data_IF_784321740511
#
_entry.id   IF_784321740511
#
_cell.length_a   1.000
_cell.length_b   1.000
_cell.length_c   1.000
_cell.angle_alpha   90.00
_cell.angle_beta   90.00
_cell.angle_gamma   90.00
#
_symmetry.space_group_name_H-M   'P 1'
#
loop_
_entity.id
_entity.type
_entity.pdbx_description
1 polymer ?
#
# COMPACT_ATOMS: atom_id res chain seq x y z
N UNK A 1 -22.55 -55.45 28.59
CA UNK A 1 -21.78 -53.48 28.56
C UNK A 1 -22.50 -53.04 27.25
N UNK A 2 -23.61 -52.89 27.11
CA UNK A 2 -24.45 -52.13 25.81
C UNK A 2 -25.30 -50.98 26.35
N UNK A 3 -25.42 -50.29 27.10
CA UNK A 3 -26.59 -49.46 27.69
C UNK A 3 -25.76 -47.92 27.76
N UNK A 4 -24.03 -47.89 28.04
CA UNK A 4 -23.50 -46.54 28.39
C UNK A 4 -23.61 -45.81 26.69
N UNK A 5 -23.42 -46.46 25.80
CA UNK A 5 -23.16 -45.86 24.38
C UNK A 5 -24.35 -45.07 24.06
N UNK A 6 -25.73 -45.96 24.36
CA UNK A 6 -27.12 -45.35 23.67
C UNK A 6 -27.66 -44.39 24.58
N UNK A 7 -26.93 -44.11 25.93
CA UNK A 7 -27.58 -42.93 26.86
C UNK A 7 -26.61 -42.13 26.45
N UNK A 8 -25.39 -42.19 26.17
CA UNK A 8 -24.31 -41.26 25.21
C UNK A 8 -24.56 -40.40 23.92
N UNK A 9 -25.54 -40.78 22.97
CA UNK A 9 -25.65 -40.45 21.84
C UNK A 9 -26.67 -39.50 21.92
N UNK A 10 -27.93 -40.10 22.58
CA UNK A 10 -29.19 -39.66 23.10
C UNK A 10 -29.28 -38.25 23.68
N UNK A 11 -27.69 -38.02 24.21
CA UNK A 11 -27.59 -37.12 25.47
C UNK A 11 -27.10 -35.93 24.55
N UNK A 12 -25.77 -36.24 23.20
CA UNK A 12 -25.42 -35.44 22.67
C UNK A 12 -26.84 -34.55 21.42
N UNK A 13 -27.27 -35.47 21.46
CA UNK A 13 -28.68 -34.69 20.13
C UNK A 13 -29.73 -33.94 21.04
N UNK A 14 -29.84 -34.42 22.32
CA UNK A 14 -30.66 -33.43 22.78
C UNK A 14 -29.95 -32.04 23.36
N UNK A 15 -28.88 -32.42 23.39
CA UNK A 15 -27.80 -30.68 23.88
C UNK A 15 -27.51 -29.80 22.90
N UNK A 16 -27.55 -30.76 21.57
CA UNK A 16 -27.49 -29.92 20.52
C UNK A 16 -28.88 -29.31 19.99
N UNK A 17 -30.13 -29.92 20.28
CA UNK A 17 -31.38 -29.63 20.32
C UNK A 17 -31.92 -28.19 20.96
N UNK A 18 -31.43 -28.65 22.22
CA UNK A 18 -31.49 -27.54 23.55
C UNK A 18 -30.61 -25.95 23.22
N UNK A 19 -29.43 -26.34 22.19
CA UNK A 19 -28.59 -25.20 21.66
C UNK A 19 -28.95 -24.48 20.68
N UNK A 20 -30.20 -25.38 19.36
CA UNK A 20 -30.57 -25.27 18.48
C UNK A 20 -31.98 -23.93 19.05
N UNK A 21 -32.30 -23.98 20.39
CA UNK A 21 -33.35 -24.00 20.58
C UNK A 21 -33.36 -22.73 21.64
N UNK A 22 -32.53 -22.37 22.02
CA UNK A 22 -31.74 -21.36 22.90
C UNK A 22 -31.09 -20.26 21.71
N UNK A 23 -30.67 -20.41 20.67
CA UNK A 23 -30.67 -19.50 19.28
C UNK A 23 -31.44 -18.93 19.03
N UNK A 24 -32.35 -19.95 18.31
CA UNK A 24 -33.40 -19.20 18.28
C UNK A 24 -34.27 -18.03 19.06
N UNK A 25 -34.34 -18.22 20.29
CA UNK A 25 -35.00 -17.72 21.58
C UNK A 25 -34.47 -16.73 21.16
N UNK A 26 -32.97 -16.33 20.98
CA UNK A 26 -32.13 -15.26 21.34
C UNK A 26 -31.92 -14.86 19.67
N UNK A 27 -31.97 -15.15 18.71
CA UNK A 27 -31.80 -14.67 17.78
C UNK A 27 -31.94 -12.87 17.07
N UNK A 28 -33.05 -13.07 17.73
CA UNK A 28 -33.30 -10.99 17.95
C UNK A 28 -32.01 -10.25 18.52
N UNK A 29 -31.28 -10.93 19.37
CA UNK A 29 -30.61 -10.07 20.32
C UNK A 29 -28.94 -10.61 19.13
N UNK A 30 -28.99 -11.20 18.25
CA UNK A 30 -28.06 -11.48 17.52
C UNK A 30 -28.19 -10.86 16.51
N UNK A 31 -29.08 -10.58 16.03
CA UNK A 31 -29.47 -9.90 15.02
C UNK A 31 -29.39 -8.63 15.07
N UNK A 32 -29.50 -8.00 16.23
CA UNK A 32 -29.34 -7.07 16.81
C UNK A 32 -27.85 -6.25 17.11
N UNK A 33 -27.03 -7.15 17.26
CA UNK A 33 -25.66 -6.80 17.90
C UNK A 33 -25.04 -7.10 16.14
N UNK A 34 -25.45 -7.81 15.07
CA UNK A 34 -25.08 -7.85 14.00
C UNK A 34 -24.95 -6.76 13.32
N UNK A 35 -26.04 -6.40 13.53
CA UNK A 35 -26.25 -5.31 12.38
C UNK A 35 -25.47 -3.86 13.17
N UNK A 36 -25.32 -3.97 14.68
CA UNK A 36 -24.84 -2.83 15.10
C UNK A 36 -23.74 -3.06 14.44
N UNK A 37 -22.63 -3.96 14.90
CA UNK A 37 -21.80 -3.92 14.53
C UNK A 37 -21.53 -4.25 12.79
N UNK A 38 -22.11 -4.25 11.96
CA UNK A 38 -22.44 -3.91 10.84
C UNK A 38 -22.26 -2.66 10.52
N UNK A 39 -23.42 -1.84 10.82
CA UNK A 39 -23.26 -0.14 10.49
C UNK A 39 -21.66 -0.07 11.30
N UNK A 40 -21.19 -0.14 12.15
CA UNK A 40 -19.99 0.70 12.19
C UNK A 40 -18.92 0.15 11.17
N UNK A 41 -18.64 -1.09 11.35
CA UNK A 41 -17.60 -1.58 10.55
C UNK A 41 -17.91 -1.04 8.86
N UNK A 42 -19.10 -1.46 8.50
CA UNK A 42 -19.43 0.06 6.88
C UNK A 42 -18.87 1.51 7.02
N UNK A 43 -19.53 2.08 8.54
CA UNK A 43 -18.85 3.44 8.57
C UNK A 43 -17.49 3.68 8.41
N UNK A 44 -16.26 2.52 9.46
CA UNK A 44 -14.99 2.80 8.77
C UNK A 44 -14.42 2.03 7.58
N UNK A 45 -15.35 1.13 7.18
CA UNK A 45 -14.99 0.39 5.89
C UNK A 45 -14.81 1.79 4.92
N UNK A 46 -15.55 2.80 5.24
CA UNK A 46 -15.70 3.92 3.75
C UNK A 46 -14.80 5.40 4.15
N UNK A 47 -14.52 5.47 5.44
CA UNK A 47 -12.85 5.85 5.98
C UNK A 47 -11.84 5.34 5.58
N UNK A 48 -11.73 4.43 5.31
CA UNK A 48 -10.05 4.16 5.39
C UNK A 48 -9.46 4.67 3.66
N UNK A 49 -9.05 5.37 3.32
CA UNK A 49 -8.68 5.69 2.04
C UNK A 49 -7.62 4.59 1.22
N UNK A 50 -7.90 4.16 0.25
CA UNK A 50 -7.19 3.41 -0.65
C UNK A 50 -5.84 4.07 -0.51
N UNK A 51 -4.84 3.31 -0.15
CA UNK A 51 -3.07 3.27 -0.22
C UNK A 51 -2.51 2.89 -1.21
N UNK A 52 -2.17 3.87 -2.07
CA UNK A 52 -1.61 2.84 -3.58
C UNK A 52 -0.40 2.86 -2.93
N UNK A 53 0.88 2.26 -2.86
CA UNK A 53 2.09 2.19 -2.87
C UNK A 53 2.85 2.02 -3.83
N UNK A 54 3.49 2.81 -4.33
CA UNK A 54 4.40 3.29 -5.17
C UNK A 54 6.15 2.76 -4.89
N UNK A 55 6.57 1.57 -5.78
CA UNK A 55 8.22 1.33 -5.15
C UNK A 55 8.82 1.72 -6.58
N UNK A 56 10.43 2.08 -6.68
CA UNK A 56 10.99 3.18 -7.33
C UNK A 56 12.11 2.56 -7.30
N UNK A 57 13.01 1.80 -8.41
CA UNK A 57 14.43 1.52 -7.86
C UNK A 57 14.83 2.14 -9.30
N UNK A 58 16.10 2.38 -8.69
CA UNK A 58 16.86 2.96 -9.78
C UNK A 58 18.68 2.55 -9.45
N UNK A 59 19.09 2.80 -10.60
CA UNK A 59 20.72 2.38 -10.38
C UNK A 59 21.23 4.13 -10.67
N UNK A 60 22.04 4.40 -10.15
CA UNK A 60 22.91 5.68 -10.91
C UNK A 60 24.48 4.89 -10.90
N UNK A 61 24.38 5.38 -12.96
CA UNK A 61 25.80 5.15 -13.72
C UNK A 61 26.87 6.25 -13.20
N UNK A 62 27.99 6.57 -12.67
CA UNK A 62 28.75 7.59 -12.66
C UNK A 62 29.64 7.42 -13.83
N UNK A 63 29.20 8.04 -14.78
CA UNK A 63 30.15 8.12 -16.25
C UNK A 63 31.50 8.47 -16.48
N UNK A 64 32.35 7.73 -15.44
CA UNK A 64 33.96 8.33 -16.01
C UNK A 64 34.52 6.96 -16.06
N UNK A 65 35.00 7.88 -17.58
CA UNK A 65 36.13 6.69 -18.11
C UNK A 65 37.51 7.18 -17.25
N UNK A 66 38.37 6.46 -17.04
CA UNK A 66 39.12 7.02 -16.27
C UNK A 66 39.57 6.65 -14.39
N UNK A 67 40.38 5.55 -14.41
CA UNK A 67 40.68 5.21 -12.66
C UNK A 67 41.28 5.73 -11.90
N UNK A 68 41.46 7.09 -11.70
CA UNK A 68 41.68 8.08 -10.83
C UNK A 68 41.20 9.54 -10.66
N UNK A 69 39.87 9.66 -11.33
CA UNK A 69 39.04 10.73 -11.46
C UNK A 69 37.65 10.49 -11.00
N UNK A 70 37.20 9.27 -10.39
CA UNK A 70 35.67 9.04 -10.02
C UNK A 70 35.67 10.32 -8.62
N UNK A 71 36.81 9.49 -7.91
CA UNK A 71 36.76 10.10 -6.14
C UNK A 71 36.88 11.57 -5.94
N UNK A 72 37.20 12.12 -6.97
CA UNK A 72 37.70 13.40 -7.13
C UNK A 72 36.93 13.77 -7.69
N UNK A 73 35.88 13.74 -8.88
CA UNK A 73 34.71 14.06 -8.62
C UNK A 73 33.60 13.96 -8.89
N UNK A 74 33.72 12.78 -7.69
CA UNK A 74 32.27 12.66 -6.39
C UNK A 74 32.77 14.04 -5.45
N UNK A 75 33.78 14.42 -5.13
CA UNK A 75 33.68 15.87 -4.29
C UNK A 75 33.86 16.89 -4.87
N UNK A 76 34.24 17.15 -6.31
CA UNK A 76 34.15 18.58 -7.01
C UNK A 76 32.31 18.63 -7.01
N UNK A 77 31.68 17.43 -7.34
CA UNK A 77 30.13 17.93 -7.31
C UNK A 77 29.73 18.13 -6.46
N UNK A 78 29.93 17.70 -5.11
CA UNK A 78 29.36 18.57 -3.75
C UNK A 78 30.10 19.36 -3.26
N UNK A 79 31.37 20.02 -4.04
CA UNK A 79 31.13 21.97 -3.76
C UNK A 79 30.45 22.78 -4.87
N UNK A 80 30.07 21.93 -5.86
CA UNK A 80 29.35 22.62 -7.20
C UNK A 80 30.44 23.01 -8.06
N UNK A 81 31.75 22.76 -8.18
CA UNK A 81 32.77 23.66 -9.15
C UNK A 81 32.21 22.57 -10.37
N UNK A 82 31.62 22.87 -11.31
CA UNK A 82 31.42 22.73 -12.59
C UNK A 82 32.47 22.78 -13.15
N UNK A 83 33.78 22.42 -13.75
CA UNK A 83 35.01 22.54 -14.52
C UNK A 83 34.84 22.32 -15.58
N UNK A 84 33.94 23.08 -16.63
CA UNK A 84 33.74 23.01 -18.00
C UNK A 84 34.13 21.82 -19.33
N UNK A 85 33.94 20.10 -18.54
CA UNK A 85 34.56 19.49 -19.47
C UNK A 85 33.07 18.54 -19.27
N UNK A 86 32.52 18.25 -20.42
CA UNK A 86 31.40 17.32 -20.72
C UNK A 86 30.41 16.30 -19.85
N UNK A 87 29.76 16.20 -19.41
CA UNK A 87 28.68 15.74 -18.66
C UNK A 87 28.91 15.50 -16.98
N UNK A 88 28.30 17.15 -16.22
CA UNK A 88 28.12 16.95 -14.89
C UNK A 88 26.97 16.46 -15.04
N UNK A 89 26.69 15.21 -14.62
CA UNK A 89 24.91 14.63 -14.63
C UNK A 89 24.55 15.64 -13.06
N UNK A 90 23.55 16.05 -13.07
CA UNK A 90 22.98 17.06 -12.44
C UNK A 90 21.93 16.13 -11.77
N UNK A 91 22.52 14.98 -11.93
CA UNK A 91 21.25 13.34 -11.36
C UNK A 91 22.63 12.88 -10.49
N UNK A 92 23.22 13.51 -9.39
CA UNK A 92 24.12 12.65 -8.46
C UNK A 92 23.53 11.56 -7.43
N UNK A 93 23.91 10.69 -7.14
CA UNK A 93 23.09 9.61 -6.16
C UNK A 93 22.76 10.38 -4.78
N UNK A 94 23.54 11.64 -4.68
CA UNK A 94 23.06 12.05 -3.44
C UNK A 94 21.57 13.57 -3.92
N UNK A 95 21.28 14.12 -4.69
CA UNK A 95 20.30 14.88 -5.35
C UNK A 95 18.95 14.27 -6.07
N UNK A 96 19.27 12.89 -6.73
CA UNK A 96 18.29 12.65 -7.45
C UNK A 96 16.73 12.56 -6.14
N UNK A 97 16.95 11.92 -5.29
CA UNK A 97 15.76 11.82 -4.32
C UNK A 97 15.17 13.09 -4.06
N UNK A 98 16.07 14.02 -3.75
CA UNK A 98 15.42 15.39 -3.54
C UNK A 98 14.76 16.27 -4.55
N UNK A 99 15.40 15.61 -6.13
CA UNK A 99 14.53 16.04 -7.19
C UNK A 99 13.40 15.32 -7.33
N UNK A 100 13.08 14.13 -7.18
CA UNK A 100 12.02 13.33 -7.24
C UNK A 100 11.06 13.83 -6.22
N UNK A 101 11.52 14.37 -5.34
CA UNK A 101 10.19 15.01 -3.88
C UNK A 101 10.43 16.52 -4.48
N UNK A 102 10.72 16.82 -5.45
CA UNK A 102 10.55 18.97 -5.64
C UNK A 102 8.99 18.89 -6.34
N UNK A 103 8.36 19.30 -5.47
CA UNK A 103 7.32 20.27 -6.58
C UNK A 103 6.82 20.64 -7.79
N UNK A 104 7.92 20.73 -8.00
CA UNK A 104 7.86 21.88 -9.46
C UNK A 104 7.85 20.00 -10.27
N UNK A 105 8.81 18.92 -10.38
CA UNK A 105 8.76 18.03 -11.05
C UNK A 105 7.32 17.02 -10.63
N UNK A 106 6.78 17.38 -9.37
CA UNK A 106 5.44 16.65 -9.44
C UNK A 106 4.52 17.16 -9.78
N UNK A 107 3.88 18.55 -9.45
CA UNK A 107 2.94 19.35 -10.24
C UNK A 107 3.05 19.32 -11.66
N UNK A 108 4.38 19.47 -12.53
CA UNK A 108 4.67 18.88 -13.87
C UNK A 108 3.94 17.72 -14.27
N UNK A 109 4.34 16.65 -13.87
CA UNK A 109 3.80 15.01 -13.93
C UNK A 109 2.64 14.96 -13.40
N UNK A 110 2.31 15.43 -12.80
CA UNK A 110 0.45 15.55 -12.35
C UNK A 110 -0.12 15.89 -13.70
N UNK A 111 0.05 17.46 -14.25
CA UNK A 111 -0.51 18.50 -15.35
C UNK A 111 0.20 17.47 -16.86
N UNK A 112 0.71 16.24 -16.48
CA UNK A 112 0.84 15.39 -18.05
C UNK A 112 -0.58 15.03 -18.41
N UNK A 113 -0.62 14.40 -19.27
CA UNK A 113 -2.21 13.62 -20.17
C UNK A 113 -1.31 12.43 -19.97
N UNK A 114 -2.31 11.40 -20.22
CA UNK A 114 -1.86 10.17 -20.16
C UNK A 114 -3.27 9.28 -20.73
N UNK A 115 -2.98 8.40 -21.36
CA UNK A 115 -4.60 7.26 -22.05
C UNK A 115 -4.64 6.57 -21.06
N UNK A 116 -5.56 7.06 -19.88
CA UNK A 116 -6.47 5.74 -18.86
C UNK A 116 -7.78 5.74 -19.75
N UNK A 117 -7.93 4.00 -19.37
CA UNK A 117 -8.66 3.48 -20.41
C UNK A 117 -9.62 3.66 -21.70
N UNK A 118 -8.58 4.38 -22.62
CA UNK A 118 -8.66 5.06 -24.03
C UNK A 118 -9.24 5.91 -23.99
N UNK A 119 -9.32 7.39 -22.71
CA UNK A 119 -9.52 8.71 -22.77
C UNK A 119 -7.84 8.93 -22.26
N UNK A 120 -8.11 10.05 -22.85
CA UNK A 120 -6.86 11.24 -22.67
C UNK A 120 -7.16 12.01 -21.69
N UNK A 121 -6.63 11.82 -20.40
CA UNK A 121 -6.67 12.90 -19.02
C UNK A 121 -5.80 13.29 -18.30
N UNK A 122 -5.89 13.90 -17.45
CA UNK A 122 -4.39 14.66 -16.82
C UNK A 122 -4.45 13.28 -15.46
N UNK A 123 -3.14 13.35 -15.48
CA UNK A 123 -2.60 12.37 -13.82
C UNK A 123 -3.15 12.77 -13.02
N UNK A 124 -3.46 14.37 -12.52
CA UNK A 124 -4.26 14.89 -11.46
C UNK A 124 -5.64 14.39 -11.63
N UNK A 125 -6.02 13.98 -12.49
CA UNK A 125 -7.53 13.93 -12.48
C UNK A 125 -7.91 12.28 -11.81
N UNK A 126 -6.95 11.73 -11.96
CA UNK A 126 -6.64 10.07 -11.35
C UNK A 126 -6.21 9.86 -10.22
#
# INVERSE_FOLDING_TARGET
>A
MKNNDEASFKGIIVTISDYKNELKKRLLIILAVAIIFSLIGFGFSRSQEDQYNAVISFIVEDQSEGSNLSALSGMANMIGIDMGGSATSSFNQQNIIELLKSRKIIERTLNNTCKIEGKSDLLINH
#
